data_IF_281409173279
#
_entry.id   IF_281409173279
#
_cell.length_a   1.000
_cell.length_b   1.000
_cell.length_c   1.000
_cell.angle_alpha   90.00
_cell.angle_beta   90.00
_cell.angle_gamma   90.00
#
_symmetry.space_group_name_H-M   'P 1'
#
loop_
_entity.id
_entity.type
_entity.pdbx_description
1 polymer ?
#
# COMPACT_ATOMS: atom_id res chain seq x y z
N UNK A 1 8.99 15.27 7.65
CA UNK A 1 8.84 14.21 8.80
C UNK A 1 7.77 13.87 9.66
N UNK A 2 6.96 14.54 10.01
CA UNK A 2 5.42 14.62 10.61
C UNK A 2 4.89 13.58 9.14
N UNK A 3 4.77 13.96 8.12
CA UNK A 3 3.98 13.15 7.42
C UNK A 3 3.99 11.49 7.04
N UNK A 4 5.79 11.67 7.15
CA UNK A 4 6.51 10.16 6.70
C UNK A 4 6.03 9.48 7.82
N UNK A 5 6.07 10.05 9.42
CA UNK A 5 5.59 9.32 10.44
C UNK A 5 4.05 8.64 10.25
N UNK A 6 3.29 10.20 10.16
CA UNK A 6 1.99 9.57 9.98
C UNK A 6 1.55 8.10 8.86
N UNK A 7 2.56 8.23 8.11
CA UNK A 7 2.10 7.20 7.02
C UNK A 7 2.63 5.61 7.59
N UNK A 8 3.14 5.54 8.31
CA UNK A 8 3.55 4.57 8.83
C UNK A 8 3.21 3.98 9.97
N UNK A 9 2.48 5.07 10.84
CA UNK A 9 1.54 4.69 11.66
C UNK A 9 1.07 3.87 11.87
N UNK A 10 -0.07 3.70 10.77
CA UNK A 10 -1.00 2.83 10.60
C UNK A 10 -0.41 1.06 10.15
N UNK A 11 0.86 1.05 9.43
CA UNK A 11 1.32 0.29 9.93
C UNK A 11 2.39 -0.32 10.61
N UNK A 12 2.22 0.50 11.47
CA UNK A 12 3.47 0.09 13.02
C UNK A 12 2.42 -0.34 14.40
N UNK A 13 1.04 0.13 13.68
CA UNK A 13 -0.56 -0.22 14.99
C UNK A 13 -0.51 -1.56 14.32
N UNK A 14 -0.25 -2.57 13.57
CA UNK A 14 -0.47 -3.57 12.32
C UNK A 14 0.15 -4.42 12.51
N UNK A 15 1.80 -4.08 13.48
CA UNK A 15 2.86 -5.21 13.21
C UNK A 15 2.37 -6.41 13.89
N UNK A 16 1.83 -6.00 15.13
CA UNK A 16 1.06 -7.50 16.30
C UNK A 16 0.76 -8.07 15.37
N UNK A 17 -0.47 -7.94 14.60
CA UNK A 17 -1.21 -8.89 13.37
C UNK A 17 -0.26 -9.71 12.87
N UNK A 18 0.78 -9.81 12.47
CA UNK A 18 1.60 -10.09 11.45
C UNK A 18 2.95 -11.34 12.21
N UNK A 19 2.99 -10.66 13.39
CA UNK A 19 3.93 -11.18 14.34
C UNK A 19 3.10 -12.55 15.41
N UNK A 20 1.72 -12.55 15.22
CA UNK A 20 0.90 -13.76 16.23
C UNK A 20 1.13 -14.57 15.00
N UNK A 21 1.50 -14.88 13.67
CA UNK A 21 1.74 -15.81 13.03
C UNK A 21 3.20 -15.93 13.08
N UNK A 22 4.27 -15.38 13.50
CA UNK A 22 5.41 -15.83 13.67
C UNK A 22 5.62 -17.12 14.50
N UNK A 23 6.59 -17.83 14.17
CA UNK A 23 6.90 -19.41 14.73
C UNK A 23 7.43 -18.85 15.87
N UNK A 24 8.78 -18.02 15.90
CA UNK A 24 10.00 -17.85 16.70
C UNK A 24 9.50 -16.60 17.30
N UNK A 25 10.07 -15.88 18.21
CA UNK A 25 10.31 -14.11 18.48
C UNK A 25 11.21 -13.63 18.02
N UNK A 26 12.37 -14.34 17.45
CA UNK A 26 13.60 -14.00 16.39
C UNK A 26 13.23 -13.79 15.28
N UNK A 27 12.02 -13.87 14.59
CA UNK A 27 11.55 -14.07 12.95
C UNK A 27 11.13 -12.36 12.61
N UNK A 28 11.04 -11.39 13.89
CA UNK A 28 10.45 -9.85 14.11
C UNK A 28 12.12 -9.45 13.35
N UNK A 29 13.10 -9.68 14.11
CA UNK A 29 14.22 -9.25 13.56
C UNK A 29 14.53 -8.80 11.97
N UNK A 30 14.35 -9.57 10.97
CA UNK A 30 14.59 -10.16 10.12
C UNK A 30 13.85 -8.95 9.43
N UNK A 31 12.74 -8.09 9.99
CA UNK A 31 11.98 -6.71 8.91
C UNK A 31 13.51 -5.74 9.65
N UNK A 32 14.33 -5.70 10.27
CA UNK A 32 15.37 -4.91 10.38
C UNK A 32 16.25 -4.83 8.95
N UNK A 33 16.60 -5.53 8.46
CA UNK A 33 17.04 -6.07 7.43
C UNK A 33 16.35 -5.81 6.26
N UNK A 34 15.54 -6.26 6.17
CA UNK A 34 15.03 -6.97 5.08
C UNK A 34 13.83 -5.48 4.92
N UNK A 35 13.44 -4.89 5.62
CA UNK A 35 12.68 -3.10 5.20
C UNK A 35 13.69 -2.04 4.82
N UNK A 36 14.68 -1.49 5.63
CA UNK A 36 15.78 -0.48 4.65
C UNK A 36 16.60 -0.97 3.31
N UNK A 37 16.90 -2.76 3.30
CA UNK A 37 17.05 -2.65 2.15
C UNK A 37 16.32 -3.06 1.40
N UNK A 38 14.78 -3.72 0.88
CA UNK A 38 13.92 -3.14 0.01
C UNK A 38 13.50 -1.92 -0.41
N UNK A 39 13.28 -0.87 0.41
CA UNK A 39 13.13 0.33 0.47
C UNK A 39 14.26 1.22 -0.31
N UNK A 40 15.76 0.93 0.32
CA UNK A 40 16.30 1.20 -0.86
C UNK A 40 16.97 0.69 -2.34
N UNK A 41 16.56 -0.93 -2.37
CA UNK A 41 16.35 -1.07 -3.64
C UNK A 41 15.29 -0.71 -4.51
N UNK A 42 14.02 -0.19 -4.05
CA UNK A 42 12.82 0.47 -4.94
C UNK A 42 13.45 1.84 -5.13
N UNK A 43 13.73 2.64 -4.27
CA UNK A 43 14.48 4.33 -4.07
C UNK A 43 15.61 4.29 -5.24
N UNK A 44 16.45 3.33 -5.14
CA UNK A 44 17.49 3.43 -6.07
C UNK A 44 16.59 2.88 -7.70
N UNK A 45 16.01 1.85 -7.90
CA UNK A 45 15.30 1.82 -8.94
C UNK A 45 14.19 2.95 -9.56
N UNK A 46 13.55 3.51 -8.82
CA UNK A 46 12.79 4.81 -9.03
C UNK A 46 14.10 5.77 -9.39
N UNK A 47 14.86 6.11 -9.29
CA UNK A 47 15.86 7.16 -9.75
C UNK A 47 16.58 6.87 -11.09
N UNK A 48 17.11 5.57 -11.29
CA UNK A 48 17.24 5.21 -11.98
C UNK A 48 16.44 5.48 -13.62
N UNK A 49 15.10 4.75 -13.42
CA UNK A 49 14.11 4.76 -14.33
C UNK A 49 14.04 6.51 -14.69
N UNK A 50 13.57 7.44 -13.27
CA UNK A 50 13.43 8.88 -13.56
C UNK A 50 14.62 9.25 -14.26
N UNK A 51 15.60 9.17 -14.12
CA UNK A 51 17.03 9.70 -14.57
C UNK A 51 17.05 9.15 -16.30
N UNK A 52 16.55 8.30 -16.55
CA UNK A 52 16.56 7.69 -18.16
C UNK A 52 15.49 8.08 -18.78
N UNK A 53 14.60 9.22 -18.66
CA UNK A 53 13.62 10.12 -18.95
C UNK A 53 14.10 10.96 -19.77
N UNK A 54 14.12 10.78 -21.32
CA UNK A 54 14.46 12.35 -22.07
C UNK A 54 14.00 13.49 -21.72
N UNK A 55 12.83 13.61 -21.49
CA UNK A 55 11.99 14.71 -21.18
C UNK A 55 12.37 15.59 -19.74
N UNK A 56 13.28 14.54 -18.95
CA UNK A 56 14.08 15.27 -17.28
C UNK A 56 12.48 16.00 -16.84
N UNK A 57 11.34 15.14 -16.85
CA UNK A 57 10.08 15.81 -16.44
C UNK A 57 10.01 14.29 -15.12
N UNK A 58 9.49 15.24 -13.86
CA UNK A 58 9.04 14.87 -12.57
C UNK A 58 7.80 14.11 -12.72
N UNK A 59 7.68 12.69 -12.99
CA UNK A 59 6.77 11.97 -12.75
C UNK A 59 6.38 12.01 -11.03
N UNK A 60 5.29 12.08 -10.44
CA UNK A 60 4.92 11.78 -9.71
C UNK A 60 4.02 10.62 -9.26
N UNK A 61 3.55 9.94 -10.20
CA UNK A 61 2.70 8.74 -10.53
C UNK A 61 3.42 8.00 -11.51
N UNK A 62 4.23 6.65 -10.97
CA UNK A 62 4.88 6.07 -11.60
C UNK A 62 3.86 5.57 -12.95
N UNK A 63 2.21 5.27 -12.95
CA UNK A 63 1.78 4.67 -13.84
C UNK A 63 1.35 6.18 -15.19
N UNK A 64 1.79 7.19 -14.88
CA UNK A 64 1.82 8.60 -15.75
C UNK A 64 3.27 8.70 -16.42
N UNK A 65 4.16 8.00 -15.95
CA UNK A 65 5.57 7.95 -16.71
C UNK A 65 6.07 6.08 -17.59
N UNK A 66 4.98 5.20 -17.32
CA UNK A 66 4.75 4.22 -17.98
C UNK A 66 4.17 4.15 -19.09
N UNK A 67 2.81 5.07 -19.10
CA UNK A 67 1.74 5.95 -19.90
C UNK A 67 2.52 6.25 -21.38
N UNK A 68 4.29 6.61 -21.02
CA UNK A 68 5.04 7.84 -22.42
C UNK A 68 5.87 6.58 -23.17
N UNK A 69 5.51 5.43 -22.48
CA UNK A 69 6.52 4.05 -23.24
C UNK A 69 5.96 3.58 -24.63
N UNK A 70 6.87 3.91 -25.75
CA UNK A 70 6.48 3.58 -27.40
C UNK A 70 6.25 2.23 -27.05
N UNK A 71 6.64 1.43 -26.10
CA UNK A 71 6.30 -0.32 -26.20
C UNK A 71 5.65 -0.97 -25.25
N UNK A 72 4.34 -0.88 -26.32
CA UNK A 72 3.22 -1.20 -25.36
C UNK A 72 2.86 -2.43 -24.95
N UNK A 73 4.06 -3.20 -25.19
CA UNK A 73 4.26 -4.79 -24.15
C UNK A 73 4.93 -4.50 -23.11
N UNK A 74 5.77 -3.57 -23.02
CA UNK A 74 6.56 -3.38 -22.28
C UNK A 74 5.62 -2.65 -21.26
N UNK A 75 4.93 -1.62 -21.42
CA UNK A 75 4.09 -0.81 -19.91
C UNK A 75 3.25 -1.72 -19.86
N UNK A 76 2.35 -2.56 -20.79
CA UNK A 76 1.39 -3.72 -20.12
C UNK A 76 2.28 -4.36 -19.06
N UNK A 77 2.96 -4.89 -18.85
CA UNK A 77 3.31 -6.24 -17.65
C UNK A 77 4.59 -4.70 -16.82
N UNK A 78 4.45 -3.59 -16.72
CA UNK A 78 4.89 -3.19 -16.06
C UNK A 78 3.85 -2.40 -15.46
N UNK A 79 3.00 -1.72 -15.60
CA UNK A 79 1.37 -1.57 -15.53
C UNK A 79 0.56 -2.72 -14.71
N UNK A 80 1.04 -4.17 -15.12
CA UNK A 80 0.27 -5.10 -14.22
C UNK A 80 1.14 -5.80 -13.16
N UNK A 81 2.56 -5.24 -13.49
CA UNK A 81 3.05 -5.41 -12.48
C UNK A 81 2.69 -4.73 -10.70
N UNK A 82 2.83 -3.02 -11.01
CA UNK A 82 2.06 -2.20 -11.03
C UNK A 82 1.01 -2.51 -9.75
N UNK A 83 -0.12 -2.98 -10.96
CA UNK A 83 -1.17 -3.50 -10.27
C UNK A 83 -1.53 -4.45 -9.12
N UNK A 84 -0.37 -5.75 -9.51
CA UNK A 84 -0.77 -6.71 -8.46
C UNK A 84 0.35 -5.80 -7.15
N UNK A 85 1.29 -5.50 -7.66
CA UNK A 85 1.79 -4.61 -6.13
C UNK A 85 1.17 -3.62 -5.20
N UNK A 86 0.36 -3.21 -5.68
CA UNK A 86 -0.47 -2.30 -5.28
C UNK A 86 -1.74 -3.14 -4.46
N UNK A 87 -2.11 -4.28 -5.19
CA UNK A 87 -2.71 -4.86 -4.32
C UNK A 87 -2.79 -5.90 -3.14
N UNK A 88 -1.36 -6.29 -3.50
CA UNK A 88 -0.55 -7.02 -2.76
C UNK A 88 -0.56 -6.01 -1.39
N UNK A 89 0.18 -4.93 -1.31
CA UNK A 89 0.35 -3.97 -0.32
C UNK A 89 -0.97 -3.48 0.50
N UNK A 90 -1.93 -3.39 -0.48
CA UNK A 90 -3.48 -3.05 0.34
C UNK A 90 -4.23 -4.51 0.75
N UNK A 91 -3.87 -5.60 0.53
CA UNK A 91 -4.08 -6.93 1.38
C UNK A 91 -3.14 -7.08 2.65
N UNK A 92 -2.06 -6.38 2.55
CA UNK A 92 -1.45 -7.21 3.95
C UNK A 92 -1.10 -6.27 4.74
N UNK A 93 -1.44 -4.22 4.06
CA UNK A 93 -1.17 -3.72 5.02
C UNK A 93 -2.52 -3.21 5.95
N UNK A 94 -3.87 -3.45 5.08
CA UNK A 94 -5.08 -3.05 5.58
C UNK A 94 -6.41 -3.73 5.41
N UNK A 95 -6.18 -4.73 4.76
CA UNK A 95 -7.06 -6.45 4.75
C UNK A 95 -7.04 -6.86 6.09
N UNK A 96 -5.68 -7.29 6.28
CA UNK A 96 -5.43 -8.52 7.27
C UNK A 96 -6.25 -7.86 8.68
N UNK A 97 -4.94 -6.48 8.92
CA UNK A 97 -6.20 -6.14 10.42
C UNK A 97 -7.07 -6.09 10.49
N UNK A 98 -7.89 -5.38 9.49
CA UNK A 98 -9.36 -5.27 9.34
C UNK A 98 -10.21 -6.68 9.95
N UNK A 99 -9.15 -7.50 8.99
CA UNK A 99 -9.81 -9.45 9.17
C UNK A 99 -10.16 -9.51 9.98
N UNK A 100 -8.70 -9.34 11.54
CA UNK A 100 -8.15 -9.86 13.06
C UNK A 100 -9.80 -8.60 13.55
N UNK A 101 -9.83 -7.89 13.26
CA UNK A 101 -10.71 -6.48 13.94
C UNK A 101 -12.05 -7.24 13.82
N UNK A 102 -12.43 -8.03 12.34
CA UNK A 102 -13.68 -8.47 12.32
C UNK A 102 -13.96 -10.24 13.15
N UNK A 103 -12.41 -10.59 13.14
CA UNK A 103 -12.59 -11.86 14.02
C UNK A 103 -12.79 -11.81 15.26
N UNK A 104 -12.65 -10.72 16.26
CA UNK A 104 -12.84 -10.29 17.33
C UNK A 104 -14.54 -9.90 18.09
N UNK A 105 -14.59 -8.97 17.00
CA UNK A 105 -16.06 -8.84 17.00
C UNK A 105 -17.02 -9.79 16.84
N UNK A 106 -17.06 -10.53 15.79
CA UNK A 106 -18.02 -11.79 15.26
C UNK A 106 -17.79 -12.80 15.34
N UNK A 107 -16.84 -13.78 16.49
CA UNK A 107 -15.91 -14.56 16.28
C UNK A 107 -17.41 -16.15 15.61
N UNK A 108 -17.90 -15.89 16.25
CA UNK A 108 -19.19 -17.30 16.09
C UNK A 108 -19.46 -17.69 14.48
N UNK A 109 -19.72 -16.13 13.90
CA UNK A 109 -20.65 -16.07 12.72
C UNK A 109 -19.77 -15.46 11.02
N UNK A 110 -18.57 -15.32 11.13
CA UNK A 110 -17.71 -15.08 10.14
C UNK A 110 -16.70 -16.15 9.81
N UNK A 111 -16.15 -16.44 8.50
CA UNK A 111 -15.09 -17.07 8.58
C UNK A 111 -14.38 -16.42 7.78
N UNK A 112 -13.07 -16.40 7.93
CA UNK A 112 -11.84 -15.74 7.23
C UNK A 112 -11.87 -15.38 6.14
N UNK A 113 -12.60 -16.00 4.79
CA UNK A 113 -12.58 -16.15 3.36
C UNK A 113 -14.07 -14.55 3.50
N UNK A 114 -15.38 -14.59 4.71
CA UNK A 114 -16.23 -13.86 4.49
C UNK A 114 -15.73 -12.34 5.39
N UNK A 115 -14.93 -12.31 5.95
CA UNK A 115 -14.25 -11.71 6.85
C UNK A 115 -13.11 -10.73 5.68
N UNK A 116 -12.57 -10.83 4.64
CA UNK A 116 -11.80 -10.39 4.07
C UNK A 116 -12.69 -9.39 3.16
N UNK A 117 -14.19 -10.27 2.51
CA UNK A 117 -14.89 -10.15 1.96
C UNK A 117 -15.28 -8.59 2.36
N UNK A 118 -16.01 -8.74 3.48
CA UNK A 118 -16.73 -7.56 4.29
C UNK A 118 -15.97 -6.35 4.34
N UNK A 119 -14.46 -6.44 4.82
CA UNK A 119 -13.60 -5.33 4.54
C UNK A 119 -13.61 -4.86 3.67
N UNK A 120 -12.93 -5.68 2.13
CA UNK A 120 -13.09 -4.80 0.97
C UNK A 120 -14.35 -4.35 0.45
N UNK A 121 -15.63 -4.73 0.89
CA UNK A 121 -16.88 -3.73 0.46
C UNK A 121 -17.10 -2.68 1.63
N UNK A 122 -16.33 -2.89 2.47
CA UNK A 122 -16.88 -1.46 3.93
C UNK A 122 -15.99 -0.48 3.13
N UNK A 123 -14.49 -1.10 3.23
CA UNK A 123 -13.03 -0.04 3.80
C UNK A 123 -13.32 0.43 2.07
N UNK A 124 -13.69 0.39 0.61
CA UNK A 124 -13.25 0.31 -0.91
C UNK A 124 -14.58 0.79 -1.29
N UNK A 125 -15.73 -0.13 -0.72
CA UNK A 125 -16.50 0.54 -1.66
C UNK A 125 -17.96 1.40 -0.68
N UNK A 126 -17.78 1.14 0.36
CA UNK A 126 -18.63 2.39 1.19
C UNK A 126 -18.17 3.84 1.41
N UNK A 127 -16.71 3.50 2.45
CA UNK A 127 -16.16 4.41 2.40
C UNK A 127 -15.70 5.25 0.99
N UNK A 128 -15.49 4.80 0.11
CA UNK A 128 -15.32 5.33 -1.40
C UNK A 128 -13.73 6.64 -0.89
N UNK A 129 -13.14 6.22 -0.84
CA UNK A 129 -11.92 6.68 -0.41
C UNK A 129 -11.14 7.48 -1.39
N UNK A 130 -11.47 7.57 -3.00
CA UNK A 130 -10.89 7.85 -3.81
C UNK A 130 -11.75 9.14 -3.88
N UNK A 131 -12.86 9.51 -3.42
CA UNK A 131 -14.00 11.04 -3.15
C UNK A 131 -13.32 11.63 -2.57
N UNK A 132 -12.99 11.20 -1.34
CA UNK A 132 -12.37 11.87 -0.25
C UNK A 132 -10.88 12.69 -0.57
N UNK A 133 -10.05 11.10 -1.55
CA UNK A 133 -8.97 12.24 -2.09
C UNK A 133 -9.11 13.24 -2.85
N UNK A 134 -10.38 13.43 -3.44
CA UNK A 134 -10.72 14.45 -4.64
C UNK A 134 -11.03 15.70 -3.94
N UNK A 135 -11.76 15.44 -2.72
CA UNK A 135 -12.34 16.74 -2.07
C UNK A 135 -10.92 16.89 -1.16
N UNK A 136 -10.10 16.55 -0.99
CA UNK A 136 -9.17 16.27 0.18
C UNK A 136 -8.44 18.19 -0.08
N UNK A 137 -8.01 17.95 -1.56
CA UNK A 137 -7.96 19.75 -1.71
C UNK A 137 -8.94 21.17 -1.18
N UNK A 138 -10.18 20.46 -0.95
CA UNK A 138 -11.23 21.66 -0.44
C UNK A 138 -10.91 21.69 0.82
N UNK A 139 -10.55 20.36 1.85
CA UNK A 139 -10.30 20.45 3.15
C UNK A 139 -9.60 21.09 3.86
N UNK A 140 -8.19 21.49 3.33
CA UNK A 140 -7.10 22.23 3.10
C UNK A 140 -7.06 23.50 3.02
N UNK A 141 -8.02 23.78 1.95
CA UNK A 141 -8.54 25.26 1.86
C UNK A 141 -9.40 26.09 2.53
N UNK A 142 -10.61 25.12 4.07
CA UNK A 142 -11.39 25.19 4.97
C UNK A 142 -10.11 25.72 6.20
N UNK A 143 -9.05 24.74 6.24
CA UNK A 143 -8.00 24.95 7.42
C UNK A 143 -7.06 26.45 7.32
N UNK A 144 -6.96 27.24 5.76
CA UNK A 144 -6.19 28.36 5.53
C UNK A 144 -7.14 29.26 6.49
#
# INVERSE_FOLDING_TARGET
>A
MNAVIGNYATLAVNIPDFTRYARRPLDIYVQVIAIPLMFTLIAFMGIVVTSADPGNVLYWDPLSFIDQWDNRAAAFFAAFAFAIATLGTNISANSLSAANDFAILFPRYVNIRRRSLLCAIIGDWVCVPWLVLANALSFFNVMS
#
